data_IF_163832730984
#
_entry.id   IF_163832730984
#
_cell.length_a   1.000
_cell.length_b   1.000
_cell.length_c   1.000
_cell.angle_alpha   90.00
_cell.angle_beta   90.00
_cell.angle_gamma   90.00
#
_symmetry.space_group_name_H-M   'P 1'
#
loop_
_entity.id
_entity.type
_entity.pdbx_description
1 polymer ?
#
# COMPACT_ATOMS: atom_id res chain seq x y z
N UNK A 1 31.53 5.57 70.91
CA UNK A 1 30.31 4.74 71.92
C UNK A 1 29.41 5.57 71.10
N UNK A 2 28.13 4.75 70.35
CA UNK A 2 28.39 3.80 69.62
C UNK A 2 27.51 3.83 68.72
N UNK A 3 27.68 3.56 67.22
CA UNK A 3 26.78 2.94 66.47
C UNK A 3 25.33 2.24 66.60
N UNK A 4 24.03 2.34 66.14
CA UNK A 4 23.55 2.22 64.53
C UNK A 4 22.37 2.60 64.62
N UNK A 5 21.86 2.94 63.41
CA UNK A 5 20.87 2.77 62.67
C UNK A 5 20.40 3.10 61.23
N UNK A 6 20.66 1.57 60.92
CA UNK A 6 20.85 1.50 59.34
C UNK A 6 18.96 1.61 59.14
N UNK A 7 19.01 2.05 57.56
CA UNK A 7 17.38 2.41 57.30
C UNK A 7 17.13 1.23 56.50
N UNK A 8 15.84 1.51 56.70
CA UNK A 8 15.06 -0.24 56.06
C UNK A 8 14.84 -0.44 54.40
N UNK A 9 15.13 -1.61 53.94
CA UNK A 9 14.96 -1.99 52.96
C UNK A 9 13.61 -1.92 52.50
N UNK A 10 13.06 -1.37 51.49
CA UNK A 10 11.74 -1.88 50.40
C UNK A 10 12.42 -1.58 49.26
N UNK A 11 12.63 -2.95 48.60
CA UNK A 11 12.48 -2.58 47.00
C UNK A 11 11.25 -2.86 46.64
N UNK A 12 10.38 -2.28 45.47
CA UNK A 12 10.04 -2.49 44.48
C UNK A 12 9.52 -1.66 43.61
N UNK A 13 10.25 -2.03 42.64
CA UNK A 13 10.11 -1.93 41.38
C UNK A 13 8.56 -1.31 40.47
N UNK A 14 8.24 0.31 40.00
CA UNK A 14 7.52 0.46 38.87
C UNK A 14 8.08 1.52 37.90
N UNK A 15 8.65 0.98 37.19
CA UNK A 15 8.49 1.99 35.89
C UNK A 15 7.72 2.95 35.87
N UNK A 16 8.30 4.37 35.74
CA UNK A 16 7.66 5.33 34.45
C UNK A 16 8.87 5.97 33.74
N UNK A 17 8.94 6.21 32.40
CA UNK A 17 9.46 6.37 32.20
C UNK A 17 8.98 7.44 31.60
N UNK A 18 9.58 8.72 32.35
CA UNK A 18 8.86 9.78 31.61
C UNK A 18 9.98 10.61 30.41
N UNK A 19 10.12 10.17 29.77
CA UNK A 19 11.06 10.58 28.69
C UNK A 19 10.00 10.12 26.97
N UNK A 20 9.51 11.43 26.52
CA UNK A 20 9.49 11.49 25.19
C UNK A 20 7.86 11.72 24.67
N UNK A 21 7.18 12.45 25.19
CA UNK A 21 5.81 12.44 24.53
C UNK A 21 5.33 14.03 24.53
N UNK A 22 6.33 14.70 24.82
CA UNK A 22 6.21 16.37 24.42
C UNK A 22 6.57 16.63 22.94
N UNK A 23 6.67 16.37 22.00
CA UNK A 23 7.06 16.60 20.51
C UNK A 23 6.36 16.23 19.15
N UNK A 24 5.58 15.26 19.79
CA UNK A 24 4.72 14.59 18.53
C UNK A 24 3.61 15.33 17.66
N UNK A 25 3.50 16.58 18.19
CA UNK A 25 1.84 17.15 17.67
C UNK A 25 3.00 18.57 16.97
N UNK A 26 4.11 18.42 16.32
CA UNK A 26 3.96 19.71 15.35
C UNK A 26 5.66 19.88 14.85
N UNK A 27 5.70 19.01 13.34
CA UNK A 27 6.00 18.76 12.10
C UNK A 27 6.41 17.52 11.89
N UNK A 28 5.35 17.35 11.02
CA UNK A 28 5.85 16.07 9.42
C UNK A 28 5.13 16.73 8.58
N UNK A 29 5.57 17.45 7.25
CA UNK A 29 5.06 16.93 6.29
C UNK A 29 5.04 15.42 5.62
N UNK A 30 3.78 14.95 6.21
CA UNK A 30 3.41 13.35 5.64
C UNK A 30 3.60 13.58 4.13
N UNK A 31 4.72 13.28 3.73
CA UNK A 31 4.68 12.82 2.12
C UNK A 31 3.84 11.30 1.72
N UNK A 32 2.69 11.57 2.23
CA UNK A 32 1.60 10.79 2.01
C UNK A 32 2.24 9.96 0.49
N UNK A 33 2.29 8.81 0.44
CA UNK A 33 2.36 8.29 -1.08
C UNK A 33 1.71 8.31 -1.57
N UNK A 34 1.80 8.60 -3.21
CA UNK A 34 0.40 8.71 -4.19
C UNK A 34 -0.26 7.58 -3.85
N UNK A 35 -1.52 8.40 -3.90
CA UNK A 35 -2.78 7.03 -3.81
C UNK A 35 -3.16 6.42 -5.53
N UNK A 36 -2.75 5.01 -5.20
CA UNK A 36 -3.34 4.34 -6.23
C UNK A 36 -4.05 4.96 -7.72
N UNK A 37 -5.14 5.85 -6.83
CA UNK A 37 -5.47 6.13 -8.11
C UNK A 37 -5.09 7.61 -8.63
N UNK A 38 -4.01 8.25 -7.97
CA UNK A 38 -3.36 9.13 -8.14
C UNK A 38 -1.82 8.99 -9.37
N UNK A 39 -1.65 7.73 -8.91
CA UNK A 39 -0.53 7.45 -10.11
C UNK A 39 -1.18 7.12 -11.32
N UNK A 40 -2.48 6.37 -11.19
CA UNK A 40 -2.89 5.59 -12.56
C UNK A 40 -3.85 7.26 -13.52
N UNK A 41 -3.68 8.04 -12.62
CA UNK A 41 -4.61 9.03 -13.16
C UNK A 41 -3.16 10.47 -13.85
N UNK A 42 -2.24 10.07 -13.23
CA UNK A 42 -0.91 10.84 -13.89
C UNK A 42 -0.27 10.58 -14.96
N UNK A 43 -0.02 8.56 -14.84
CA UNK A 43 0.21 7.53 -16.06
C UNK A 43 -0.14 7.70 -17.06
N UNK A 44 -1.70 8.34 -16.56
CA UNK A 44 -2.53 8.11 -18.00
C UNK A 44 -2.95 9.80 -18.49
N UNK A 45 -1.73 11.06 -18.04
CA UNK A 45 -2.18 12.15 -18.28
C UNK A 45 -3.02 13.08 -17.88
N UNK A 46 -3.52 12.42 -17.00
CA UNK A 46 -4.19 13.37 -15.95
C UNK A 46 -5.34 13.09 -16.07
N UNK A 47 -6.77 13.75 -14.84
CA UNK A 47 -7.82 13.66 -14.77
C UNK A 47 -9.23 13.69 -15.41
N UNK A 48 -8.43 15.01 -16.72
CA UNK A 48 -9.37 14.81 -18.04
C UNK A 48 -9.45 13.82 -18.69
N UNK A 49 -8.20 12.92 -18.99
CA UNK A 49 -8.02 12.25 -20.04
C UNK A 49 -8.55 10.74 -19.51
N UNK A 50 -8.48 10.53 -18.67
CA UNK A 50 -9.14 9.25 -17.48
C UNK A 50 -10.43 9.48 -17.19
N UNK A 51 -11.38 10.72 -16.95
CA UNK A 51 -12.66 11.12 -17.18
C UNK A 51 -13.20 10.65 -18.69
N UNK A 52 -12.35 11.31 -19.64
CA UNK A 52 -12.77 10.93 -20.95
C UNK A 52 -12.97 9.33 -21.66
N UNK A 53 -12.29 8.69 -20.79
CA UNK A 53 -11.46 7.24 -20.86
C UNK A 53 -12.72 6.57 -20.57
N UNK A 54 -13.00 6.73 -18.84
CA UNK A 54 -14.65 6.41 -18.15
C UNK A 54 -15.62 6.42 -18.68
N UNK A 55 -16.00 7.55 -19.44
CA UNK A 55 -17.04 8.28 -19.83
C UNK A 55 -18.08 8.70 -18.69
N UNK A 56 -16.81 9.19 -17.57
CA UNK A 56 -17.18 9.99 -16.10
C UNK A 56 -17.30 11.55 -16.44
N UNK A 57 -18.03 12.14 -15.16
CA UNK A 57 -17.79 13.15 -14.92
C UNK A 57 -16.16 13.61 -14.24
N UNK A 58 -15.56 14.89 -14.75
CA UNK A 58 -14.09 14.78 -13.97
C UNK A 58 -14.55 15.16 -12.51
N UNK A 59 -15.31 15.37 -12.20
CA UNK A 59 -15.65 15.07 -10.69
C UNK A 59 -15.75 13.97 -10.01
N UNK A 60 -16.14 12.69 -10.27
CA UNK A 60 -16.64 11.46 -9.99
C UNK A 60 -15.27 10.83 -10.12
N UNK A 61 -13.77 11.22 -10.99
CA UNK A 61 -12.46 10.62 -11.04
C UNK A 61 -11.83 11.48 -10.20
N UNK A 62 -11.82 12.62 -9.61
CA UNK A 62 -11.21 13.29 -9.05
C UNK A 62 -11.55 13.14 -7.33
N UNK A 63 -13.17 12.68 -7.33
CA UNK A 63 -13.26 12.04 -6.14
C UNK A 63 -12.55 10.42 -5.61
N UNK A 64 -12.11 9.66 -6.44
CA UNK A 64 -11.58 8.47 -6.39
C UNK A 64 -10.23 8.75 -5.68
N UNK A 65 -9.49 10.16 -5.74
CA UNK A 65 -8.38 10.78 -4.84
C UNK A 65 -8.68 10.73 -3.21
N UNK A 66 -10.04 11.01 -3.23
CA UNK A 66 -10.66 10.95 -1.66
C UNK A 66 -10.79 9.99 -0.71
N UNK A 67 -10.86 10.34 0.63
CA UNK A 67 -11.38 8.68 1.33
C UNK A 67 -12.87 8.75 1.19
N UNK A 68 -12.96 7.27 2.20
CA UNK A 68 -14.36 7.00 1.42
C UNK A 68 -15.51 7.68 2.53
N UNK A 69 -14.82 8.25 3.57
CA UNK A 69 -15.45 9.34 4.33
C UNK A 69 -16.44 10.32 4.13
N UNK A 70 -15.55 10.91 3.20
CA UNK A 70 -15.83 11.86 2.16
C UNK A 70 -16.86 11.59 0.94
N UNK A 71 -17.17 10.36 0.75
CA UNK A 71 -17.78 9.92 -0.43
C UNK A 71 -16.70 9.76 -1.67
N UNK A 72 -15.23 9.31 -1.46
CA UNK A 72 -14.48 8.66 -2.32
C UNK A 72 -14.07 7.09 -1.71
N UNK A 73 -13.32 6.76 -2.94
CA UNK A 73 -13.23 5.21 -2.97
C UNK A 73 -12.38 4.66 -1.85
N UNK A 74 -11.36 5.76 -1.38
CA UNK A 74 -10.43 5.64 -0.30
C UNK A 74 -8.43 5.68 -1.48
N UNK A 75 -8.95 5.96 -2.32
CA UNK A 75 -7.81 5.83 -3.34
C UNK A 75 -7.12 5.52 -4.50
N UNK A 76 -8.32 4.33 -4.22
CA UNK A 76 -8.57 3.49 -5.39
C UNK A 76 -9.50 3.56 -6.55
N UNK A 77 -9.00 2.94 -7.31
CA UNK A 77 -9.94 3.21 -8.96
C UNK A 77 -10.96 1.70 -8.59
N UNK A 78 -12.16 2.23 -8.93
CA UNK A 78 -13.09 0.86 -9.09
C UNK A 78 -12.56 -0.08 -9.97
N UNK A 79 -12.99 -0.81 -9.39
CA UNK A 79 -12.81 -2.35 -10.19
C UNK A 79 -13.30 -2.23 -11.80
N UNK A 80 -14.79 -1.79 -11.89
CA UNK A 80 -15.07 -1.58 -13.63
C UNK A 80 -14.56 -0.64 -14.34
N UNK A 81 -13.54 0.08 -13.66
CA UNK A 81 -12.89 0.98 -14.83
C UNK A 81 -11.36 0.55 -14.88
N UNK A 82 -11.11 -0.50 -14.18
CA UNK A 82 -9.47 -0.86 -14.03
C UNK A 82 -9.32 -1.13 -15.80
N UNK A 83 -10.03 -2.07 -16.06
CA UNK A 83 -10.20 -2.82 -17.61
C UNK A 83 -10.24 -2.06 -19.09
N UNK A 84 -11.17 -0.96 -18.49
CA UNK A 84 -11.15 0.30 -19.85
C UNK A 84 -9.65 1.33 -19.60
N UNK A 85 -8.98 1.48 -18.20
CA UNK A 85 -7.83 2.45 -18.72
C UNK A 85 -7.03 1.67 -18.87
N UNK A 86 -6.45 0.31 -18.68
CA UNK A 86 -5.56 -0.69 -19.25
C UNK A 86 -5.59 -0.63 -20.73
N UNK A 87 -6.62 -1.06 -20.78
CA UNK A 87 -7.20 -1.26 -23.26
C UNK A 87 -6.88 0.40 -23.34
N UNK A 88 -6.87 1.35 -22.61
CA UNK A 88 -6.83 2.59 -23.40
C UNK A 88 -4.83 2.58 -23.29
N UNK A 89 -4.50 2.62 -22.00
CA UNK A 89 -2.70 2.36 -22.23
C UNK A 89 -2.16 1.86 -23.36
N UNK A 90 -2.52 0.70 -23.31
CA UNK A 90 -2.16 -0.31 -24.23
C UNK A 90 -2.36 0.11 -25.92
N UNK A 91 -3.23 0.93 -26.26
CA UNK A 91 -3.75 1.96 -27.38
C UNK A 91 -2.25 3.02 -27.44
N UNK A 92 -2.48 3.50 -26.20
CA UNK A 92 -2.14 4.72 -26.72
C UNK A 92 -0.47 4.68 -26.62
N UNK A 93 -0.23 3.45 -25.77
CA UNK A 93 1.65 3.07 -25.17
C UNK A 93 1.97 3.67 -23.66
N UNK A 94 1.13 3.82 -23.02
CA UNK A 94 1.20 4.67 -21.99
C UNK A 94 1.83 3.32 -20.76
N UNK A 95 3.03 3.72 -19.85
CA UNK A 95 3.03 2.99 -18.95
C UNK A 95 2.27 2.97 -17.50
N UNK A 96 1.30 1.90 -18.22
CA UNK A 96 0.44 1.83 -16.95
C UNK A 96 0.28 0.00 -16.59
N UNK A 97 1.11 0.00 -15.67
CA UNK A 97 0.78 -2.07 -14.91
C UNK A 97 -0.34 -2.03 -14.22
N UNK A 98 -0.54 -3.66 -14.16
CA UNK A 98 -1.60 -3.67 -13.37
C UNK A 98 -1.20 -3.21 -11.61
N UNK A 99 -0.52 -3.53 -11.25
CA UNK A 99 0.34 -3.72 -9.85
C UNK A 99 0.00 -1.13 -9.59
N UNK A 100 -0.07 -0.65 -10.59
CA UNK A 100 -0.28 0.34 -10.16
C UNK A 100 -1.69 0.94 -9.58
N UNK A 101 -2.79 -0.12 -10.25
CA UNK A 101 -3.68 -0.12 -9.39
C UNK A 101 -4.26 -0.29 -7.68
N UNK A 102 -3.05 -0.50 -7.02
CA UNK A 102 -3.14 -1.42 -5.79
C UNK A 102 -1.87 -0.74 -4.80
N UNK A 103 -2.64 -0.61 -3.46
CA UNK A 103 -1.38 -0.36 -2.58
C UNK A 103 -0.06 -0.88 -2.87
N UNK A 104 0.72 0.12 -2.16
CA UNK A 104 2.30 -0.43 -2.53
C UNK A 104 2.82 -1.60 -1.52
N UNK A 105 2.33 -1.82 -0.47
CA UNK A 105 2.46 -2.88 0.84
C UNK A 105 2.16 -3.83 0.36
N UNK A 106 0.71 -4.08 -0.35
CA UNK A 106 0.02 -5.00 -1.03
C UNK A 106 1.04 -5.64 -2.27
N UNK A 107 1.31 -4.76 -3.13
CA UNK A 107 2.48 -4.67 -4.08
C UNK A 107 3.75 -5.66 -3.81
N UNK A 108 4.06 -4.81 -3.01
CA UNK A 108 5.72 -5.63 -2.01
C UNK A 108 5.10 -6.69 -1.54
N UNK A 109 4.27 -6.82 -0.77
CA UNK A 109 4.21 -8.73 -0.09
C UNK A 109 4.19 -9.16 -0.95
N UNK A 110 3.43 -9.15 -2.13
CA UNK A 110 3.05 -10.02 -3.23
C UNK A 110 4.67 -10.72 -4.47
N UNK A 111 5.51 -9.10 -4.20
CA UNK A 111 6.95 -9.87 -4.96
C UNK A 111 8.27 -9.72 -3.74
N UNK A 112 7.70 -9.74 -2.69
CA UNK A 112 8.18 -10.87 -1.80
C UNK A 112 8.11 -12.02 -1.68
N UNK A 113 6.77 -12.64 -1.84
CA UNK A 113 6.09 -13.93 -1.77
C UNK A 113 6.34 -14.16 -3.21
N UNK A 114 6.56 -13.85 -4.40
CA UNK A 114 6.93 -14.58 -5.36
C UNK A 114 7.97 -15.19 -5.51
N UNK A 115 8.05 -17.24 -5.11
CA UNK A 115 9.44 -17.75 -4.98
C UNK A 115 9.79 -17.48 -6.19
N UNK A 116 11.41 -16.83 -6.14
CA UNK A 116 12.19 -16.90 -7.78
C UNK A 116 11.58 -18.16 -8.79
N UNK A 117 11.71 -17.92 -9.63
CA UNK A 117 11.70 -18.35 -10.60
C UNK A 117 12.34 -20.09 -10.57
N UNK A 118 13.40 -19.67 -10.28
CA UNK A 118 15.01 -20.87 -10.14
C UNK A 118 13.94 -21.81 -9.07
N UNK A 119 12.86 -21.72 -8.72
CA UNK A 119 12.49 -22.78 -7.55
C UNK A 119 10.75 -23.51 -8.62
N UNK A 120 10.30 -22.77 -9.17
CA UNK A 120 9.51 -23.56 -10.17
C UNK A 120 9.57 -24.39 -11.32
N UNK A 121 10.98 -23.78 -11.64
CA UNK A 121 10.64 -25.15 -12.60
C UNK A 121 11.55 -26.94 -12.33
N UNK A 122 11.84 -26.95 -10.88
CA UNK A 122 12.06 -28.17 -10.53
C UNK A 122 10.74 -29.25 -9.92
N UNK A 123 9.47 -28.34 -9.94
CA UNK A 123 8.66 -28.67 -9.28
C UNK A 123 7.41 -29.17 -10.23
N UNK A 124 7.25 -28.61 -11.59
CA UNK A 124 6.47 -28.36 -12.35
C UNK A 124 6.22 -29.54 -13.38
N UNK A 125 7.35 -30.34 -13.53
CA UNK A 125 7.19 -31.73 -14.65
C UNK A 125 7.09 -33.13 -14.12
N UNK A 126 6.11 -33.43 -13.98
CA UNK A 126 5.97 -35.11 -13.76
C UNK A 126 5.73 -35.37 -15.14
N UNK A 127 6.75 -36.24 -15.45
CA UNK A 127 6.54 -37.17 -16.62
C UNK A 127 5.03 -37.78 -16.70
N UNK A 128 4.63 -36.87 -18.18
CA UNK A 128 2.81 -37.96 -18.26
C UNK A 128 3.50 -39.84 -18.75
N UNK A 129 4.37 -40.01 -18.28
CA UNK A 129 4.30 -41.89 -18.00
C UNK A 129 4.42 -42.10 -15.94
N UNK A 130 4.04 -41.34 -15.29
CA UNK A 130 3.59 -41.62 -14.18
C UNK A 130 2.22 -41.70 -13.70
N UNK A 131 1.27 -41.14 -14.87
CA UNK A 131 -0.12 -41.51 -14.64
C UNK A 131 -0.55 -42.82 -14.44
N UNK A 132 -0.56 -43.49 -13.47
CA UNK A 132 -1.52 -44.72 -13.92
C UNK A 132 -2.42 -44.96 -14.59
N UNK A 133 -2.89 -46.00 -15.05
CA UNK A 133 -4.59 -46.08 -15.61
C UNK A 133 -5.54 -45.90 -14.91
#
# INVERSE_FOLDING_TARGET
MTWIGMPARSSVATVLLSARNSCIVRAMCEHQSPTPAERVIAKLGGTKVVATVVQRARQNVERWKKPRAEGGTGGLVPAPHQVELLRHALVTGADLELEDFFPDDLVAALKARRPSMAALSHAAVRPESERKP
#
